data_IF_669834940705
#
_entry.id   IF_669834940705
#
_cell.length_a   1.000
_cell.length_b   1.000
_cell.length_c   1.000
_cell.angle_alpha   90.00
_cell.angle_beta   90.00
_cell.angle_gamma   90.00
#
_symmetry.space_group_name_H-M   'P 1'
#
loop_
_entity.id
_entity.type
_entity.pdbx_description
1 polymer ?
#
# COMPACT_ATOMS: atom_id res chain seq x y z
N UNK A 1 25.62 -44.49 29.73
CA UNK A 1 24.42 -43.81 28.88
C UNK A 1 24.54 -42.64 29.70
N UNK A 2 25.10 -41.25 28.29
CA UNK A 2 24.80 -39.73 28.92
C UNK A 2 25.05 -39.47 26.67
N UNK A 3 24.38 -40.04 25.91
CA UNK A 3 24.35 -39.74 24.53
C UNK A 3 22.87 -38.45 24.27
N UNK A 4 21.83 -38.85 24.91
CA UNK A 4 20.67 -38.23 25.01
C UNK A 4 20.64 -36.07 25.26
N UNK A 5 21.63 -36.14 26.12
CA UNK A 5 21.41 -34.96 26.59
C UNK A 5 22.04 -33.91 25.43
N UNK A 6 23.40 -34.34 24.56
CA UNK A 6 24.11 -33.23 24.30
C UNK A 6 23.22 -32.95 22.63
N UNK A 7 22.51 -34.40 22.27
CA UNK A 7 21.35 -33.83 20.80
C UNK A 7 20.67 -33.16 21.36
N UNK A 8 19.92 -32.63 22.53
CA UNK A 8 18.58 -32.20 22.85
C UNK A 8 19.26 -30.52 22.95
N UNK A 9 20.89 -30.31 22.91
CA UNK A 9 21.45 -29.12 23.39
C UNK A 9 21.88 -28.38 22.00
N UNK A 10 21.62 -29.25 21.41
CA UNK A 10 22.53 -28.73 19.72
C UNK A 10 20.94 -28.58 19.13
N UNK A 11 19.70 -28.84 19.28
CA UNK A 11 18.86 -29.13 18.47
C UNK A 11 17.75 -27.57 18.89
N UNK A 12 18.31 -27.03 20.25
CA UNK A 12 17.44 -26.04 20.84
C UNK A 12 17.98 -24.96 19.87
N UNK A 13 19.05 -24.25 19.41
CA UNK A 13 19.41 -23.33 18.60
C UNK A 13 18.64 -23.67 17.45
N UNK A 14 18.96 -24.63 16.45
CA UNK A 14 18.17 -24.88 15.38
C UNK A 14 17.00 -24.42 15.41
N UNK A 15 16.05 -25.17 16.27
CA UNK A 15 14.72 -24.60 16.32
C UNK A 15 14.20 -23.46 16.37
N UNK A 16 15.06 -22.55 17.36
CA UNK A 16 15.06 -21.07 17.52
C UNK A 16 15.09 -20.73 16.23
N UNK A 17 16.83 -20.73 15.63
CA UNK A 17 17.00 -20.42 13.76
C UNK A 17 15.35 -20.61 13.56
N UNK A 18 14.81 -21.20 12.92
CA UNK A 18 13.79 -21.86 12.56
C UNK A 18 13.00 -21.26 12.55
N UNK A 19 12.46 -20.93 14.22
CA UNK A 19 11.26 -19.84 13.93
C UNK A 19 11.65 -18.43 13.98
N UNK A 20 12.62 -17.87 13.63
CA UNK A 20 12.96 -16.16 13.17
C UNK A 20 12.46 -16.28 11.63
N UNK A 21 13.06 -17.14 11.15
CA UNK A 21 12.70 -17.18 9.77
C UNK A 21 11.55 -17.67 9.29
N UNK A 22 10.80 -17.95 9.53
CA UNK A 22 9.15 -18.03 9.44
C UNK A 22 8.83 -16.74 10.00
N UNK A 23 9.04 -15.76 10.58
CA UNK A 23 8.53 -14.58 11.37
C UNK A 23 8.89 -13.33 10.24
N UNK A 24 9.66 -13.53 9.41
CA UNK A 24 9.96 -12.46 8.42
C UNK A 24 9.47 -12.01 7.14
N UNK A 25 8.34 -13.02 6.74
CA UNK A 25 8.00 -12.84 5.18
C UNK A 25 6.68 -12.69 5.29
N UNK A 26 5.63 -12.35 5.73
CA UNK A 26 4.33 -12.09 5.30
C UNK A 26 3.96 -10.23 5.59
N UNK A 27 4.31 -9.48 4.14
CA UNK A 27 3.52 -8.55 3.78
C UNK A 27 1.53 -9.09 3.83
N UNK A 28 1.64 -7.67 4.55
CA UNK A 28 -0.11 -7.69 4.71
C UNK A 28 -0.43 -6.60 3.18
N UNK A 29 -1.83 -7.52 2.72
CA UNK A 29 -2.53 -6.62 1.45
C UNK A 29 -2.85 -5.35 1.90
N UNK A 30 -2.23 -5.07 3.21
CA UNK A 30 -2.63 -3.63 3.47
C UNK A 30 -1.03 -2.90 3.45
N UNK A 31 -0.16 -3.69 3.62
CA UNK A 31 1.16 -3.13 2.77
C UNK A 31 1.12 -2.53 1.65
N UNK A 32 0.81 -3.86 0.89
CA UNK A 32 1.01 -3.86 -0.64
C UNK A 32 0.22 -2.23 -1.29
N UNK A 33 -0.96 -2.29 -0.61
CA UNK A 33 -1.86 -1.31 -0.60
C UNK A 33 -1.16 0.48 -0.32
N UNK A 34 -0.53 0.15 0.82
CA UNK A 34 0.18 1.36 1.27
C UNK A 34 1.43 1.56 0.46
N UNK A 35 1.94 0.83 -0.27
CA UNK A 35 2.71 0.87 -1.01
C UNK A 35 2.66 1.08 -2.35
N UNK A 36 1.18 1.18 -3.09
CA UNK A 36 0.76 1.83 -4.32
C UNK A 36 0.29 2.93 -4.40
N UNK A 37 -0.28 3.29 -2.93
CA UNK A 37 -0.78 4.43 -2.90
C UNK A 37 0.53 6.02 -2.60
N UNK A 38 1.36 5.51 -2.11
CA UNK A 38 2.32 6.57 -1.98
C UNK A 38 2.92 6.26 -2.66
N UNK A 39 3.50 5.36 -4.10
CA UNK A 39 3.92 5.41 -4.91
C UNK A 39 3.22 6.52 -6.24
N UNK A 40 1.73 6.38 -6.06
CA UNK A 40 1.20 6.99 -6.87
C UNK A 40 0.87 8.84 -6.54
N UNK A 41 1.17 9.01 -4.92
CA UNK A 41 1.10 10.27 -4.36
C UNK A 41 2.13 10.94 -5.11
N UNK A 42 3.94 9.96 -4.85
CA UNK A 42 4.83 10.78 -5.03
C UNK A 42 4.76 10.74 -6.65
N UNK A 43 4.16 10.43 -7.64
CA UNK A 43 4.27 10.92 -8.90
C UNK A 43 3.47 12.28 -9.31
N UNK A 44 2.73 12.46 -8.81
CA UNK A 44 1.92 13.88 -8.87
C UNK A 44 2.72 14.81 -8.62
N UNK A 45 2.71 15.89 -9.35
CA UNK A 45 2.83 16.88 -9.35
C UNK A 45 2.49 17.65 -7.47
N UNK A 46 2.97 18.65 -7.24
CA UNK A 46 2.39 19.24 -5.98
C UNK A 46 0.69 20.18 -6.52
N UNK A 47 0.82 20.31 -7.41
CA UNK A 47 -0.46 21.29 -7.52
C UNK A 47 -1.61 19.54 -7.42
N UNK A 48 -1.14 18.43 -8.29
CA UNK A 48 -2.31 17.78 -8.69
C UNK A 48 -2.07 17.14 -7.17
N UNK A 49 -1.55 16.63 -6.32
CA UNK A 49 -1.02 16.39 -4.84
C UNK A 49 -2.65 17.20 -4.32
N UNK A 50 -2.44 18.67 -4.33
CA UNK A 50 -3.32 18.98 -3.76
C UNK A 50 -4.37 19.03 -3.93
N UNK A 51 -5.27 18.54 -4.84
CA UNK A 51 -6.39 18.64 -5.90
C UNK A 51 -6.72 16.89 -5.90
N UNK A 52 -5.73 16.03 -5.48
CA UNK A 52 -6.19 14.13 -5.21
C UNK A 52 -5.83 14.17 -4.01
N UNK A 53 -5.72 15.22 -2.60
CA UNK A 53 -5.89 14.65 -1.64
C UNK A 53 -6.56 15.00 -0.18
N UNK A 54 -7.40 14.33 -0.11
CA UNK A 54 -8.51 14.90 0.93
C UNK A 54 -8.47 14.39 1.99
N UNK A 55 -9.22 15.06 3.50
CA UNK A 55 -9.27 14.57 4.34
C UNK A 55 -9.89 13.35 5.14
N UNK A 56 -9.99 13.06 5.80
CA UNK A 56 -10.76 11.51 5.67
C UNK A 56 -12.05 11.80 6.52
N UNK A 57 -12.18 13.27 6.63
CA UNK A 57 -13.70 13.82 7.06
C UNK A 57 -14.13 14.46 5.86
N UNK A 58 -13.50 14.59 4.86
CA UNK A 58 -13.95 15.48 3.72
C UNK A 58 -15.36 15.05 2.95
N UNK A 59 -16.40 15.94 2.71
CA UNK A 59 -17.78 15.84 2.41
C UNK A 59 -17.59 14.96 1.18
N UNK A 60 -16.27 14.86 0.19
CA UNK A 60 -16.50 13.92 -1.16
C UNK A 60 -16.51 12.79 -0.72
N UNK A 61 -15.90 12.36 0.13
CA UNK A 61 -16.67 10.66 0.49
C UNK A 61 -17.82 10.33 0.28
N UNK A 62 -18.64 11.05 0.54
CA UNK A 62 -19.93 11.11 0.48
C UNK A 62 -20.82 11.31 -0.91
N UNK A 63 -19.89 12.23 -1.60
CA UNK A 63 -20.64 13.41 -2.86
C UNK A 63 -20.08 11.98 -4.30
N UNK A 64 -21.21 10.66 -3.98
CA UNK A 64 -21.03 10.07 -5.39
C UNK A 64 -22.00 10.54 -6.18
N UNK A 65 -21.96 10.36 -7.48
CA UNK A 65 -23.33 11.20 -8.77
C UNK A 65 -22.92 10.56 -9.82
N UNK A 66 -23.65 9.95 -10.61
CA UNK A 66 -23.74 9.11 -11.74
C UNK A 66 -24.00 10.42 -12.90
N UNK A 67 -23.94 11.34 -13.13
CA UNK A 67 -24.05 12.43 -14.10
C UNK A 67 -22.92 12.76 -14.89
N UNK A 68 -22.97 13.21 -16.05
CA UNK A 68 -21.72 14.01 -16.44
C UNK A 68 -20.82 15.26 -16.29
N UNK A 69 -19.86 14.63 -15.58
CA UNK A 69 -18.93 15.68 -14.75
C UNK A 69 -18.89 17.40 -15.49
N UNK A 70 -19.85 17.86 -16.41
CA UNK A 70 -20.05 19.45 -17.53
C UNK A 70 -20.87 19.93 -16.67
N UNK A 71 -22.18 18.78 -15.84
CA UNK A 71 -23.18 19.08 -14.89
C UNK A 71 -22.82 19.15 -13.27
N UNK A 72 -22.16 18.28 -13.19
CA UNK A 72 -21.72 18.00 -11.60
C UNK A 72 -19.92 17.77 -11.97
N UNK A 73 -19.31 18.30 -11.17
CA UNK A 73 -17.86 18.83 -10.84
C UNK A 73 -16.92 17.73 -10.59
N UNK A 74 -16.90 17.02 -10.92
CA UNK A 74 -15.93 15.77 -9.72
C UNK A 74 -13.94 16.54 -9.33
N UNK A 75 -14.16 16.94 -8.25
CA UNK A 75 -12.84 16.81 -7.60
C UNK A 75 -11.61 15.53 -8.35
N UNK A 76 -10.40 16.51 -7.81
CA UNK A 76 -9.48 15.36 -7.91
C UNK A 76 -8.52 16.02 -9.17
N UNK A 77 -7.42 15.05 -9.62
CA UNK A 77 -7.31 15.10 -10.84
C UNK A 77 -8.05 14.02 -11.86
N UNK A 78 -7.74 14.22 -13.28
CA UNK A 78 -8.46 13.21 -13.81
C UNK A 78 -7.31 12.46 -15.04
N UNK A 79 -7.60 11.28 -14.87
CA UNK A 79 -6.36 10.45 -15.78
C UNK A 79 -5.83 11.04 -17.08
N UNK A 80 -6.94 12.21 -17.78
CA UNK A 80 -6.40 12.08 -18.85
C UNK A 80 -5.50 13.68 -18.76
N UNK A 81 -5.12 14.19 -17.44
CA UNK A 81 -4.30 15.17 -17.05
C UNK A 81 -2.95 14.69 -16.72
N UNK A 82 -3.04 13.43 -16.51
CA UNK A 82 -1.89 12.52 -15.87
C UNK A 82 -0.90 12.67 -16.79
N UNK A 83 0.69 12.37 -16.61
CA UNK A 83 1.29 12.16 -17.85
C UNK A 83 1.48 10.35 -18.07
N UNK A 84 1.60 9.57 -18.94
CA UNK A 84 1.96 8.28 -18.81
C UNK A 84 2.90 7.66 -17.16
N UNK A 85 3.55 8.18 -16.90
CA UNK A 85 4.70 7.56 -15.35
C UNK A 85 3.30 7.86 -14.82
N UNK A 86 2.36 8.99 -14.05
CA UNK A 86 1.34 9.32 -13.53
C UNK A 86 0.22 8.10 -13.77
N UNK A 87 0.24 8.04 -14.81
CA UNK A 87 -1.06 7.24 -15.46
C UNK A 87 -1.07 5.26 -15.24
N UNK A 88 0.64 5.12 -15.10
CA UNK A 88 0.81 3.63 -14.68
C UNK A 88 0.69 3.76 -13.38
N UNK A 89 1.08 4.57 -12.60
CA UNK A 89 0.81 4.96 -10.63
C UNK A 89 -0.61 4.72 -10.69
N UNK A 90 -1.20 5.29 -11.03
CA UNK A 90 -2.95 5.32 -10.87
C UNK A 90 -3.47 4.11 -11.55
N UNK A 91 -2.95 3.64 -12.21
CA UNK A 91 -3.60 1.85 -12.73
C UNK A 91 -2.98 0.76 -11.78
N UNK A 92 -1.94 0.84 -11.48
CA UNK A 92 -1.31 -0.01 -10.62
C UNK A 92 -1.87 0.20 -8.51
N UNK A 93 -2.52 1.58 -8.69
CA UNK A 93 -3.36 1.59 -7.18
C UNK A 93 -4.82 0.71 -6.74
#
# INVERSE_FOLDING_TARGET
MKRSGFIRFLLLPGVLASMVIASVGCSSNADEMLTAANDFISALSEDQRARALFTFEDVERQRWHFIPPEMFPRAGVALKEMDPEQRGRAHDL
#
